data_IF_483234132888
#
_entry.id   IF_483234132888
#
_cell.length_a   1.000
_cell.length_b   1.000
_cell.length_c   1.000
_cell.angle_alpha   90.00
_cell.angle_beta   90.00
_cell.angle_gamma   90.00
#
_symmetry.space_group_name_H-M   'P 1'
#
loop_
_entity.id
_entity.type
_entity.pdbx_description
1 polymer ?
#
# COMPACT_ATOMS: atom_id res chain seq x y z
N UNK A 1 9.00 1.29 -5.12
CA UNK A 1 7.99 0.48 -4.71
C UNK A 1 8.59 -0.12 -3.67
N UNK A 2 9.37 -1.09 -3.24
CA UNK A 2 9.91 -2.11 -2.18
C UNK A 2 9.74 -1.15 -0.71
N UNK A 3 9.82 -0.13 -0.36
CA UNK A 3 9.84 0.91 0.54
C UNK A 3 8.94 1.04 1.18
N UNK A 4 7.62 1.21 -0.03
CA UNK A 4 6.59 1.64 0.19
C UNK A 4 5.38 0.04 0.60
N UNK A 5 5.86 -0.95 -0.58
CA UNK A 5 5.51 -2.42 0.22
C UNK A 5 5.44 -2.88 1.74
N UNK A 6 7.04 -2.24 1.94
CA UNK A 6 7.61 -2.90 3.70
C UNK A 6 6.73 -1.65 4.65
N UNK A 7 6.41 -0.46 4.10
CA UNK A 7 6.33 0.34 5.22
C UNK A 7 4.89 0.01 6.16
N UNK A 8 4.86 0.24 7.20
CA UNK A 8 4.07 -0.47 8.14
C UNK A 8 4.54 -1.95 8.69
N UNK A 9 5.04 -2.76 7.93
CA UNK A 9 5.36 -3.25 8.66
C UNK A 9 6.96 -4.20 9.35
N UNK A 10 7.58 -3.19 8.77
CA UNK A 10 8.89 -3.33 9.97
C UNK A 10 8.77 -1.24 10.19
N UNK A 11 9.57 -1.53 11.82
CA UNK A 11 9.45 -0.43 12.28
C UNK A 11 11.06 0.48 12.35
N UNK A 12 11.74 0.06 10.99
CA UNK A 12 12.93 0.30 11.04
C UNK A 12 13.05 1.86 10.04
N UNK A 13 14.06 2.57 10.42
CA UNK A 13 14.67 3.68 9.42
C UNK A 13 15.32 3.06 7.93
N UNK A 14 14.37 3.70 6.79
CA UNK A 14 14.09 4.69 6.36
C UNK A 14 12.79 4.26 6.29
N UNK A 15 12.12 3.08 6.18
CA UNK A 15 11.06 2.22 5.84
C UNK A 15 9.61 3.01 6.89
N UNK A 16 9.76 3.42 8.59
CA UNK A 16 8.70 3.98 9.00
C UNK A 16 8.63 5.47 8.53
N UNK A 17 8.79 5.95 7.48
CA UNK A 17 8.50 6.81 7.04
C UNK A 17 7.40 7.22 5.87
N UNK A 18 7.53 6.05 4.97
CA UNK A 18 6.56 5.82 4.02
C UNK A 18 5.05 5.36 4.54
N UNK A 19 4.34 6.10 3.68
CA UNK A 19 2.99 5.94 4.36
C UNK A 19 2.36 6.58 2.68
N UNK A 20 1.48 5.29 2.55
CA UNK A 20 0.72 6.42 0.77
C UNK A 20 -0.79 7.12 0.89
N UNK A 21 -1.10 6.98 1.77
CA UNK A 21 -2.09 8.08 2.85
C UNK A 21 -2.19 8.60 3.89
N UNK A 22 -2.10 10.03 4.20
CA UNK A 22 -2.36 10.56 5.15
C UNK A 22 -3.52 11.69 5.11
N UNK A 23 -4.37 11.15 6.59
CA UNK A 23 -5.20 12.46 6.69
C UNK A 23 -5.27 12.73 8.20
N UNK A 24 -6.11 13.67 8.37
CA UNK A 24 -6.38 14.48 9.86
C UNK A 24 -7.87 13.54 10.24
N UNK A 25 -7.65 12.70 11.40
CA UNK A 25 -8.66 12.02 11.64
C UNK A 25 -8.96 12.67 13.46
N UNK A 26 -8.18 13.74 13.86
CA UNK A 26 -8.64 14.45 15.15
C UNK A 26 -10.30 14.27 16.01
N UNK A 27 -11.34 14.50 14.39
CA UNK A 27 -12.12 14.52 15.08
C UNK A 27 -12.92 13.70 15.17
N UNK A 28 -12.54 11.87 14.46
CA UNK A 28 -12.91 10.75 14.72
C UNK A 28 -13.07 10.38 15.97
N UNK A 29 -13.92 9.95 17.17
CA UNK A 29 -13.70 9.50 18.09
C UNK A 29 -12.91 8.14 18.19
N UNK A 30 -11.57 7.64 19.07
CA UNK A 30 -11.03 6.80 19.42
C UNK A 30 -9.69 6.75 18.31
N UNK A 31 -9.68 7.76 17.27
CA UNK A 31 -8.98 8.00 15.82
C UNK A 31 -7.67 8.50 16.26
N UNK A 32 -6.24 8.41 16.20
CA UNK A 32 -5.70 9.37 16.97
C UNK A 32 -5.38 10.78 15.84
N UNK A 33 -5.11 11.49 16.10
CA UNK A 33 -4.72 13.02 15.56
C UNK A 33 -4.48 13.42 13.95
N UNK A 34 -3.45 12.71 14.15
CA UNK A 34 -2.72 12.30 12.40
C UNK A 34 -3.09 10.44 12.05
N UNK A 35 -3.79 10.20 11.15
CA UNK A 35 -3.54 9.03 10.69
C UNK A 35 -3.07 8.78 9.37
N UNK A 36 -1.95 7.58 9.38
CA UNK A 36 -1.22 7.34 7.99
C UNK A 36 -1.42 6.24 7.99
N UNK A 37 -2.41 5.82 6.43
CA UNK A 37 -2.27 4.23 6.08
C UNK A 37 -0.88 3.67 5.22
N UNK A 38 -0.88 2.49 5.59
CA UNK A 38 0.28 1.52 5.00
C UNK A 38 -0.58 0.58 4.28
N UNK A 39 0.45 -0.61 3.60
CA UNK A 39 -0.55 -1.84 3.34
C UNK A 39 -0.45 -2.43 4.11
N UNK A 40 -0.13 -2.54 5.80
CA UNK A 40 0.28 -3.40 6.92
C UNK A 40 -0.30 -3.27 7.96
N UNK A 41 -0.34 -1.77 8.20
CA UNK A 41 -1.13 -1.14 9.34
C UNK A 41 -1.66 0.44 8.91
N UNK A 42 -2.28 0.68 9.97
CA UNK A 42 -2.61 2.45 10.16
C UNK A 42 -1.53 2.81 11.27
N UNK A 43 -1.48 3.84 11.12
CA UNK A 43 -0.16 4.13 11.83
C UNK A 43 -0.56 5.59 12.57
N UNK A 44 -0.28 5.84 13.91
CA UNK A 44 -0.05 7.17 13.97
C UNK A 44 0.93 8.21 13.53
N UNK A 45 0.20 9.30 12.85
CA UNK A 45 1.32 10.44 12.20
C UNK A 45 1.27 10.98 13.55
N UNK A 46 3.10 11.59 13.14
CA UNK A 46 3.18 12.83 14.57
C UNK A 46 4.66 13.02 14.03
N UNK A 47 5.43 13.25 15.08
CA UNK A 47 7.11 13.93 14.67
C UNK A 47 7.77 13.45 13.88
N UNK A 48 7.74 13.23 12.58
CA UNK A 48 8.30 12.57 11.39
C UNK A 48 8.28 11.24 11.24
N UNK A 49 7.94 10.08 11.83
CA UNK A 49 7.98 8.81 11.67
C UNK A 49 6.66 8.29 12.28
N UNK A 50 5.91 7.07 11.44
CA UNK A 50 5.42 6.85 11.83
C UNK A 50 5.19 5.50 13.10
N UNK A 51 3.67 5.41 13.81
CA UNK A 51 4.43 4.74 15.28
C UNK A 51 3.11 3.79 14.87
N UNK A 52 3.18 2.43 14.42
CA UNK A 52 2.20 1.54 14.23
C UNK A 52 1.64 0.51 15.32
N UNK A 53 0.59 0.23 14.80
CA UNK A 53 0.39 -1.32 16.06
C UNK A 53 0.83 -2.61 15.48
N UNK A 54 -0.01 -3.67 15.46
CA UNK A 54 -0.13 -4.82 14.94
C UNK A 54 0.10 -4.88 13.68
N UNK A 55 1.14 -5.53 12.82
CA UNK A 55 0.85 -5.92 11.45
C UNK A 55 -0.15 -6.63 10.59
N UNK A 56 -0.76 -6.18 10.16
CA UNK A 56 -2.14 -7.07 9.35
C UNK A 56 -1.95 -6.75 7.70
N UNK A 57 -1.95 -8.02 6.89
CA UNK A 57 -1.19 -8.08 5.30
C UNK A 57 -2.86 -7.05 4.90
N UNK A 58 -2.75 -6.78 3.75
CA UNK A 58 -3.94 -6.08 2.86
C UNK A 58 -4.51 -4.96 4.05
N UNK A 59 -4.17 -4.38 4.83
CA UNK A 59 -4.94 -3.23 6.05
C UNK A 59 -5.90 -2.57 5.22
N UNK A 60 -7.45 -2.83 5.13
CA UNK A 60 -8.52 -1.91 4.48
C UNK A 60 -8.38 -0.45 4.66
N UNK A 61 -8.83 0.29 3.60
CA UNK A 61 -9.30 1.57 3.90
C UNK A 61 -10.40 1.90 4.25
N UNK A 62 -10.84 1.81 5.44
CA UNK A 62 -12.31 1.99 5.94
C UNK A 62 -12.41 2.02 6.91
N UNK A 63 -12.57 3.49 7.25
CA UNK A 63 -12.36 4.23 8.52
C UNK A 63 -13.86 3.98 9.50
N UNK A 64 -14.80 3.08 8.83
CA UNK A 64 -15.84 3.01 9.90
C UNK A 64 -15.94 1.11 10.25
N UNK A 65 -14.53 0.69 10.10
CA UNK A 65 -14.79 -0.67 10.40
C UNK A 65 -13.73 -0.92 11.79
N UNK A 66 -14.60 -2.01 11.97
CA UNK A 66 -13.82 -2.74 13.56
C UNK A 66 -12.24 -2.71 13.30
N UNK A 67 -11.67 -2.67 12.29
CA UNK A 67 -9.94 -2.57 12.05
C UNK A 67 -9.72 -1.42 12.06
N UNK A 68 -10.62 -0.46 11.64
CA UNK A 68 -10.22 1.09 12.27
C UNK A 68 -10.46 1.69 13.08
N UNK A 69 -11.71 2.74 13.28
CA UNK A 69 -11.83 3.40 14.50
C UNK A 69 -12.85 3.13 15.06
N UNK A 70 -13.60 2.09 14.11
CA UNK A 70 -14.93 1.59 15.01
C UNK A 70 -15.66 2.37 15.23
N UNK A 71 -16.21 3.25 14.29
CA UNK A 71 -16.93 4.24 14.40
C UNK A 71 -17.42 4.65 13.19
N UNK A 72 -18.91 5.66 12.92
CA UNK A 72 -19.58 6.14 12.08
C UNK A 72 -19.54 7.57 12.41
N UNK A 73 -18.87 8.25 13.44
CA UNK A 73 -19.18 9.36 13.87
C UNK A 73 -18.32 10.15 13.03
N UNK A 74 -18.15 11.65 12.55
CA UNK A 74 -17.37 12.39 11.88
C UNK A 74 -16.96 11.36 10.11
N UNK A 75 -17.22 10.54 10.34
CA UNK A 75 -16.41 9.88 8.99
C UNK A 75 -17.17 10.04 7.62
N UNK A 76 -16.55 10.43 6.44
CA UNK A 76 -17.48 10.71 5.24
C UNK A 76 -18.58 10.10 5.45
N UNK A 77 -19.81 10.51 4.06
CA UNK A 77 -21.01 9.32 4.57
C UNK A 77 -20.61 8.58 3.12
N UNK A 78 -19.77 8.60 2.53
CA UNK A 78 -19.39 7.99 0.98
C UNK A 78 -18.70 6.45 1.62
N UNK A 79 -17.65 6.94 2.94
CA UNK A 79 -17.31 5.46 3.21
C UNK A 79 -17.85 4.71 3.99
N UNK A 80 -18.53 5.23 4.27
CA UNK A 80 -19.91 4.25 5.24
C UNK A 80 -21.14 3.98 4.40
N UNK A 81 -21.04 4.56 2.84
CA UNK A 81 -22.34 4.16 2.12
C UNK A 81 -21.67 2.42 1.37
N UNK A 82 -20.41 2.94 1.28
CA UNK A 82 -19.48 2.39 0.22
C UNK A 82 -18.03 1.17 0.75
N UNK A 83 -18.69 1.42 2.18
CA UNK A 83 -17.27 0.51 2.93
C UNK A 83 -17.15 -0.62 2.20
N UNK A 84 -18.10 -2.02 1.36
CA UNK A 84 -17.37 -2.67 0.71
C UNK A 84 -16.73 -2.44 -0.18
N UNK A 85 -16.98 -1.62 -1.11
CA UNK A 85 -16.28 -1.12 -2.25
C UNK A 85 -14.54 -0.50 -1.62
N UNK A 86 -14.37 0.24 -1.22
CA UNK A 86 -13.06 0.42 -0.57
C UNK A 86 -12.62 -0.59 0.40
N UNK A 87 -13.26 -1.38 0.82
CA UNK A 87 -12.16 -2.58 1.81
C UNK A 87 -12.28 -3.69 0.67
N UNK A 88 -12.62 -4.33 -0.62
CA UNK A 88 -11.95 -5.16 -1.71
C UNK A 88 -11.39 -4.13 -2.43
N UNK A 89 -11.45 -2.55 -2.62
CA UNK A 89 -10.20 -2.16 -3.05
C UNK A 89 -9.13 -2.03 -2.56
N UNK A 90 -8.49 -1.81 -1.81
CA UNK A 90 -7.68 -1.62 -0.73
C UNK A 90 -7.15 -3.17 -1.28
N UNK A 91 -7.72 -4.29 -0.84
CA UNK A 91 -7.46 -5.84 -1.32
C UNK A 91 -6.75 -6.15 -2.62
N UNK A 92 -7.20 -5.47 -3.52
CA UNK A 92 -6.72 -5.76 -5.10
C UNK A 92 -5.56 -4.49 -5.08
N UNK A 93 -5.52 -3.34 -4.66
CA UNK A 93 -4.79 -2.59 -4.28
C UNK A 93 -3.32 -3.38 -3.62
N UNK A 94 -3.66 -3.99 -2.93
CA UNK A 94 -2.46 -4.71 -2.37
C UNK A 94 -1.68 -6.13 -3.50
N UNK A 95 -2.66 -6.30 -4.05
CA UNK A 95 -2.53 -8.03 -5.08
C UNK A 95 -1.56 -7.32 -5.94
N UNK A 96 -2.31 -6.56 -6.37
CA UNK A 96 -1.27 -5.94 -7.66
C UNK A 96 -0.22 -5.20 -7.53
N UNK A 97 -0.24 -4.69 -6.27
CA UNK A 97 1.32 -4.07 -5.87
C UNK A 97 2.18 -5.36 -5.62
N UNK A 98 1.81 -6.54 -5.48
CA UNK A 98 2.67 -7.95 -4.64
C UNK A 98 2.87 -8.41 -6.34
N UNK A 99 2.34 -8.45 -7.06
CA UNK A 99 2.22 -9.18 -8.74
C UNK A 99 3.12 -8.10 -9.46
N UNK A 100 3.14 -7.07 -9.34
CA UNK A 100 4.02 -6.01 -10.00
C UNK A 100 5.50 -6.15 -8.91
N UNK A 101 5.14 -6.19 -8.00
CA UNK A 101 6.83 -6.49 -7.23
C UNK A 101 7.71 -7.95 -7.24
N UNK A 102 6.95 -8.77 -7.71
CA UNK A 102 7.01 -10.04 -8.15
C UNK A 102 7.72 -9.96 -9.75
N UNK A 103 6.38 -9.89 -10.51
CA UNK A 103 7.59 -9.31 -11.73
C UNK A 103 8.59 -8.42 -11.91
N UNK A 104 8.97 -7.38 -10.90
CA UNK A 104 10.01 -6.43 -10.89
C UNK A 104 11.24 -7.33 -10.55
N UNK A 105 11.14 -7.74 -9.72
CA UNK A 105 12.16 -8.59 -9.15
C UNK A 105 12.64 -9.83 -10.67
N UNK A 106 11.49 -10.51 -10.82
CA UNK A 106 12.10 -11.05 -11.62
C UNK A 106 12.76 -10.10 -12.78
N UNK A 107 12.37 -9.38 -13.21
CA UNK A 107 12.60 -8.44 -14.27
C UNK A 107 14.35 -7.78 -14.07
N UNK A 108 14.52 -8.02 -12.52
CA UNK A 108 15.88 -7.43 -12.09
C UNK A 108 16.69 -8.69 -12.58
N UNK A 109 16.86 -9.82 -11.90
CA UNK A 109 17.28 -10.84 -12.36
C UNK A 109 17.70 -11.23 -14.08
N UNK A 110 16.61 -11.33 -14.57
CA UNK A 110 16.49 -11.63 -16.30
C UNK A 110 17.26 -10.40 -16.99
N UNK A 111 17.21 -9.20 -16.35
CA UNK A 111 18.34 -7.84 -16.44
C UNK A 111 19.70 -8.41 -16.41
N UNK A 112 19.97 -9.18 -15.37
CA UNK A 112 21.37 -9.52 -15.42
C UNK A 112 21.98 -10.40 -15.95
N UNK A 113 20.94 -11.56 -16.37
CA UNK A 113 21.03 -12.55 -17.61
C UNK A 113 21.36 -11.79 -18.89
N UNK A 114 20.57 -10.61 -18.90
CA UNK A 114 20.68 -9.72 -20.68
C UNK A 114 21.85 -9.60 -20.75
N UNK A 115 22.91 -9.05 -19.72
CA UNK A 115 24.30 -8.79 -19.85
C UNK A 115 25.02 -9.72 -20.65
N UNK A 116 24.55 -11.43 -20.46
CA UNK A 116 25.09 -12.44 -21.35
C UNK A 116 24.50 -13.23 -22.81
N UNK A 117 22.94 -12.59 -22.72
CA UNK A 117 22.56 -13.49 -23.47
C UNK A 117 21.71 -11.95 -24.42
N UNK A 118 21.32 -12.07 -25.39
CA UNK A 118 20.03 -11.52 -26.49
C UNK A 118 18.75 -12.22 -25.76
N UNK A 119 18.28 -13.22 -25.41
CA UNK A 119 17.22 -13.52 -25.72
C UNK A 119 16.73 -13.00 -23.65
N UNK A 120 17.84 -13.33 -22.57
CA UNK A 120 17.58 -12.19 -21.46
C UNK A 120 17.27 -10.82 -21.42
N UNK A 121 17.57 -10.17 -22.45
CA UNK A 121 17.01 -8.89 -22.86
C UNK A 121 15.47 -8.45 -23.56
N UNK A 122 14.97 -9.51 -23.93
CA UNK A 122 13.82 -9.40 -24.33
C UNK A 122 12.95 -10.22 -23.23
N UNK A 123 13.53 -10.85 -22.81
CA UNK A 123 12.64 -11.68 -21.78
C UNK A 123 12.41 -10.26 -20.69
N UNK A 124 13.81 -9.85 -19.76
CA UNK A 124 13.47 -8.48 -19.09
C UNK A 124 12.82 -7.63 -19.15
N UNK A 125 12.69 -7.16 -20.23
CA UNK A 125 11.63 -6.28 -21.24
C UNK A 125 10.31 -6.52 -21.44
N UNK A 126 9.76 -7.46 -21.30
CA UNK A 126 8.70 -8.25 -21.26
C UNK A 126 8.25 -8.48 -19.92
N UNK A 127 8.93 -8.72 -19.07
CA UNK A 127 8.69 -8.86 -17.40
C UNK A 127 8.46 -7.52 -17.23
N UNK A 128 9.10 -6.63 -17.27
CA UNK A 128 9.00 -4.93 -16.95
C UNK A 128 8.00 -4.64 -17.23
N UNK A 129 7.06 -4.64 -18.76
CA UNK A 129 6.40 -4.41 -19.54
C UNK A 129 4.80 -4.67 -18.57
N UNK A 130 5.31 -6.40 -18.11
CA UNK A 130 3.60 -6.40 -17.13
C UNK A 130 3.87 -6.20 -15.77
N UNK A 131 4.91 -5.81 -15.36
CA UNK A 131 5.46 -5.28 -13.91
C UNK A 131 4.43 -3.62 -13.77
N UNK A 132 5.21 -2.96 -15.22
CA UNK A 132 4.43 -1.35 -15.43
C UNK A 132 2.91 -1.38 -15.51
N UNK A 133 2.45 -2.29 -16.06
CA UNK A 133 1.13 -2.50 -16.66
C UNK A 133 0.28 -2.79 -15.36
N UNK A 134 0.54 -3.58 -14.30
CA UNK A 134 0.04 -4.06 -12.73
C UNK A 134 0.43 -2.87 -11.67
N UNK A 135 1.36 -1.98 -11.95
CA UNK A 135 1.77 -1.18 -11.25
C UNK A 135 0.55 0.73 -11.65
N UNK A 136 0.67 0.43 -12.90
CA UNK A 136 -0.62 1.52 -13.54
C UNK A 136 -2.08 1.06 -13.07
N UNK A 137 -2.25 -0.04 -12.94
CA UNK A 137 -3.90 -0.04 -12.11
C UNK A 137 -4.02 0.04 -10.90
N UNK A 138 -2.66 -0.26 -9.99
CA UNK A 138 -2.64 -0.10 -9.22
C UNK A 138 -2.71 1.48 -8.22
N UNK A 139 -2.04 2.72 -9.12
CA UNK A 139 -1.84 3.56 -9.18
C UNK A 139 -3.39 3.92 -9.31
N UNK A 140 -3.88 3.69 -11.02
CA UNK A 140 -5.53 4.13 -11.04
C UNK A 140 -6.26 3.91 -9.93
N UNK A 141 -6.12 2.89 -9.05
CA UNK A 141 -7.35 2.58 -8.32
C UNK A 141 -7.09 3.73 -6.96
N UNK A 142 -6.08 3.72 -6.70
CA UNK A 142 -5.69 5.18 -6.03
C UNK A 142 -6.20 6.49 -5.63
N UNK A 143 -6.29 6.97 -7.41
CA UNK A 143 -7.07 8.10 -7.98
C UNK A 143 -8.38 8.10 -7.84
#
# INVERSE_FOLDING_TARGET
>A
MFFITLAGAVDGAPVNKFYFLQANTGNIPGAPGVARWTYWNICRGGTGRNVCGSVHPAFPLDPASHRNFDTTQNVPQDFVRHHGTYFFLTRFMFAFMLIALFFGVCALFTGLLALCTRIGSYLSGLLTMIAMFFQALNAALMT
#
